data_IF_979339128739
#
_entry.id   IF_979339128739
#
_cell.length_a   1.000
_cell.length_b   1.000
_cell.length_c   1.000
_cell.angle_alpha   90.00
_cell.angle_beta   90.00
_cell.angle_gamma   90.00
#
_symmetry.space_group_name_H-M   'P 1'
#
loop_
_entity.id
_entity.type
_entity.pdbx_description
1 polymer ?
#
# COMPACT_ATOMS: atom_id res chain seq x y z
N UNK A 1 -10.15 88.03 6.47
CA UNK A 1 -10.26 86.75 5.96
C UNK A 1 -9.03 85.48 6.05
N UNK A 2 -9.25 84.74 6.71
CA UNK A 2 -8.95 83.75 7.52
C UNK A 2 -9.14 82.45 6.59
N UNK A 3 -7.75 81.85 5.78
CA UNK A 3 -8.47 80.60 4.95
C UNK A 3 -7.46 79.31 5.93
N UNK A 4 -8.51 78.28 6.99
CA UNK A 4 -7.98 77.50 7.46
C UNK A 4 -7.63 75.98 6.79
N UNK A 5 -6.94 75.47 6.25
CA UNK A 5 -6.37 73.94 6.03
C UNK A 5 -6.43 73.45 7.22
N UNK A 6 -7.18 72.38 6.90
CA UNK A 6 -7.58 71.22 7.42
C UNK A 6 -6.44 70.22 6.77
N UNK A 7 -5.59 69.37 7.61
CA UNK A 7 -4.87 67.92 7.15
C UNK A 7 -5.74 67.05 7.82
N UNK A 8 -5.91 66.41 6.60
CA UNK A 8 -6.73 64.72 7.09
C UNK A 8 -5.67 63.75 7.00
N UNK A 9 -6.02 63.41 8.35
CA UNK A 9 -4.85 62.10 8.63
C UNK A 9 -5.06 60.72 8.12
N UNK A 10 -4.48 60.20 7.01
CA UNK A 10 -4.26 59.16 6.39
C UNK A 10 -4.29 58.12 7.38
N UNK A 11 -5.39 56.67 8.27
CA UNK A 11 -4.41 56.11 8.87
C UNK A 11 -4.39 54.94 8.16
N UNK A 12 -3.29 54.22 7.99
CA UNK A 12 -2.97 52.96 7.70
C UNK A 12 -3.61 51.93 8.32
N UNK A 13 -4.59 50.97 7.82
CA UNK A 13 -5.24 49.83 8.28
C UNK A 13 -3.81 48.91 7.74
N UNK A 14 -3.06 48.05 8.48
CA UNK A 14 -1.97 47.17 8.27
C UNK A 14 -3.07 45.78 8.33
N UNK A 15 -3.54 45.43 7.68
CA UNK A 15 -4.51 44.11 7.18
C UNK A 15 -3.08 42.71 7.29
N UNK A 16 -3.06 42.15 8.69
CA UNK A 16 -1.82 41.43 8.66
C UNK A 16 -2.90 39.76 8.21
N UNK A 17 -2.18 39.85 6.83
CA UNK A 17 -2.98 38.57 6.35
C UNK A 17 -2.27 36.83 7.00
N UNK A 18 -2.65 36.60 8.19
CA UNK A 18 -2.49 35.03 8.42
C UNK A 18 -2.50 34.18 7.51
N UNK A 19 -1.64 34.00 6.81
CA UNK A 19 -1.45 32.59 6.59
C UNK A 19 -1.29 31.44 7.57
N UNK A 20 -3.03 30.97 7.63
CA UNK A 20 -3.08 29.58 8.27
C UNK A 20 -2.49 28.19 7.25
N UNK A 21 -1.11 27.98 7.37
CA UNK A 21 -0.94 26.45 7.01
C UNK A 21 -1.77 25.44 7.27
N UNK A 22 -2.37 25.46 6.54
CA UNK A 22 -3.42 23.94 6.09
C UNK A 22 -2.67 23.02 5.90
N UNK A 23 -2.07 22.00 6.62
CA UNK A 23 -1.50 21.08 7.32
C UNK A 23 -2.27 20.19 6.23
N UNK A 24 -1.67 19.65 4.89
CA UNK A 24 -2.58 18.53 4.49
C UNK A 24 -2.27 16.84 5.51
N UNK A 25 -3.22 16.73 6.18
CA UNK A 25 -3.45 15.28 6.68
C UNK A 25 -3.56 14.56 5.48
N UNK A 26 -3.14 13.77 5.01
CA UNK A 26 -3.31 12.25 3.82
C UNK A 26 -3.47 11.24 4.59
N UNK A 27 -5.43 11.61 4.51
CA UNK A 27 -5.88 10.25 4.93
C UNK A 27 -6.19 10.03 3.81
N UNK A 28 -5.12 8.49 4.52
CA UNK A 28 -5.71 7.56 3.27
C UNK A 28 -7.43 6.97 3.93
N UNK A 29 -8.08 7.09 2.35
CA UNK A 29 -9.25 5.93 2.55
C UNK A 29 -8.77 5.05 3.45
N UNK A 30 -9.35 4.76 3.94
CA UNK A 30 -9.80 2.83 4.43
C UNK A 30 -10.10 2.60 3.18
N UNK A 31 -9.47 1.13 3.05
CA UNK A 31 -10.17 0.00 2.01
C UNK A 31 -11.70 -0.57 2.25
N UNK A 32 -12.33 -0.08 1.17
CA UNK A 32 -13.50 -0.81 1.60
C UNK A 32 -13.85 -2.01 2.50
N UNK A 33 -14.79 -2.56 3.04
CA UNK A 33 -14.46 -3.87 4.02
C UNK A 33 -14.55 -4.53 3.55
N UNK A 34 -14.93 -4.98 2.51
CA UNK A 34 -14.84 -6.43 1.77
C UNK A 34 -13.53 -7.20 1.32
N UNK A 35 -12.44 -5.89 0.84
CA UNK A 35 -11.33 -5.84 0.37
C UNK A 35 -10.39 -6.24 1.64
N UNK A 36 -10.09 -5.07 2.76
CA UNK A 36 -9.54 -5.75 3.72
C UNK A 36 -10.05 -7.05 4.47
N UNK A 37 -10.94 -7.23 4.09
CA UNK A 37 -11.88 -8.55 4.69
C UNK A 37 -10.32 -9.74 3.61
N UNK A 38 -10.60 -9.37 2.31
CA UNK A 38 -9.76 -10.54 1.63
C UNK A 38 -8.06 -10.59 1.97
N UNK A 39 -7.90 -9.26 1.91
CA UNK A 39 -6.37 -9.36 2.45
C UNK A 39 -5.84 -10.29 3.94
N UNK A 40 -7.16 -9.93 4.54
CA UNK A 40 -7.10 -10.85 6.24
C UNK A 40 -7.14 -12.61 5.57
N UNK A 41 -7.87 -12.79 5.06
CA UNK A 41 -7.79 -13.97 4.74
C UNK A 41 -6.72 -14.59 4.00
N UNK A 42 -6.01 -13.86 3.11
CA UNK A 42 -4.93 -14.05 2.22
C UNK A 42 -3.73 -13.90 3.15
N UNK A 43 -3.62 -13.48 4.20
CA UNK A 43 -2.71 -13.18 5.64
C UNK A 43 -2.92 -14.72 6.46
N UNK A 44 -4.11 -15.16 6.46
CA UNK A 44 -4.30 -16.52 7.03
C UNK A 44 -3.55 -17.44 6.49
N UNK A 45 -3.85 -17.40 5.29
CA UNK A 45 -3.98 -18.44 4.79
C UNK A 45 -2.50 -18.46 4.59
N UNK A 46 -1.44 -17.65 4.10
CA UNK A 46 -0.31 -17.86 4.08
C UNK A 46 0.32 -18.42 5.35
N UNK A 47 0.19 -17.59 6.57
CA UNK A 47 0.54 -18.39 7.88
C UNK A 47 0.08 -19.76 8.33
N UNK A 48 -1.25 -19.96 7.77
CA UNK A 48 -2.01 -21.52 7.80
C UNK A 48 -0.53 -22.73 7.30
N UNK A 49 -0.69 -21.77 5.89
CA UNK A 49 0.45 -23.05 5.44
C UNK A 49 2.27 -22.94 5.84
N UNK A 50 2.42 -21.57 6.51
CA UNK A 50 3.75 -21.58 7.14
C UNK A 50 3.65 -22.89 8.29
N UNK A 51 2.59 -22.51 9.31
CA UNK A 51 2.38 -23.65 10.35
C UNK A 51 2.28 -24.95 9.87
N UNK A 52 1.86 -25.33 9.40
CA UNK A 52 1.73 -26.77 8.79
C UNK A 52 3.01 -27.36 8.32
N UNK A 53 4.13 -26.31 7.87
CA UNK A 53 5.28 -26.78 7.54
C UNK A 53 6.63 -26.86 8.95
N UNK A 54 5.66 -26.05 10.21
CA UNK A 54 6.55 -26.25 11.33
C UNK A 54 7.50 -24.97 11.39
N UNK A 55 7.01 -23.29 10.63
CA UNK A 55 7.14 -22.39 10.43
C UNK A 55 6.65 -21.19 11.13
N UNK A 56 7.62 -20.29 11.45
CA UNK A 56 7.32 -18.90 12.15
C UNK A 56 6.20 -18.50 11.33
N UNK A 57 5.61 -17.88 11.92
CA UNK A 57 4.06 -17.41 11.30
C UNK A 57 4.72 -15.40 10.94
N UNK A 58 4.48 -15.19 9.63
CA UNK A 58 5.29 -13.95 9.36
C UNK A 58 4.00 -13.10 10.05
N UNK A 59 4.79 -11.63 10.14
CA UNK A 59 3.95 -10.14 10.66
C UNK A 59 3.16 -9.80 9.46
N UNK A 60 2.17 -8.92 9.91
CA UNK A 60 1.52 -8.03 9.08
C UNK A 60 2.19 -6.83 9.33
N UNK A 61 2.86 -6.29 7.83
CA UNK A 61 3.19 -4.70 7.61
C UNK A 61 2.35 -4.04 6.82
N UNK A 62 1.68 -2.94 7.77
CA UNK A 62 0.73 -2.15 6.69
C UNK A 62 1.74 -1.44 6.04
N UNK A 63 2.92 -1.19 6.00
CA UNK A 63 3.50 -0.37 4.75
C UNK A 63 4.07 -1.33 3.38
N UNK A 64 4.00 -2.52 3.80
CA UNK A 64 4.39 -3.51 2.74
C UNK A 64 2.15 -3.34 2.03
N UNK A 65 1.68 -3.63 2.95
CA UNK A 65 0.25 -3.94 2.33
C UNK A 65 -0.13 -2.37 1.77
N UNK A 66 0.64 -1.30 1.82
CA UNK A 66 -0.01 -0.04 1.04
C UNK A 66 1.13 0.03 -0.25
N UNK A 67 2.05 -0.68 -0.25
CA UNK A 67 3.10 -0.89 -1.40
C UNK A 67 2.29 -1.85 -2.03
N UNK A 68 1.74 -2.68 -1.84
CA UNK A 68 0.97 -4.16 -2.55
C UNK A 68 0.00 -3.52 -3.11
N UNK A 69 -1.15 -2.88 -2.51
CA UNK A 69 -2.42 -2.08 -2.82
C UNK A 69 -2.19 -1.75 -4.23
N UNK A 70 -1.15 -0.47 -4.16
CA UNK A 70 -0.69 0.69 -4.88
C UNK A 70 -0.58 -0.33 -5.83
N UNK A 71 0.63 -1.43 -6.56
CA UNK A 71 0.75 -2.00 -7.12
C UNK A 71 -0.46 -3.16 -8.16
N UNK A 72 -1.45 -3.55 -7.00
CA UNK A 72 -2.41 -3.74 -6.96
C UNK A 72 -3.26 -3.38 -8.14
N UNK A 73 -3.39 -2.01 -8.08
CA UNK A 73 -4.24 -0.49 -8.82
C UNK A 73 -3.76 -0.60 -10.31
N UNK A 74 -2.28 -0.83 -10.26
CA UNK A 74 -1.56 -0.19 -11.27
C UNK A 74 -2.02 -1.72 -12.47
N UNK A 75 -1.85 -2.79 -11.51
CA UNK A 75 -2.39 -4.45 -12.80
C UNK A 75 -3.73 -3.74 -12.68
N UNK A 76 -4.43 -3.41 -12.45
CA UNK A 76 -5.76 -3.23 -12.44
C UNK A 76 -5.70 -2.38 -13.49
N UNK A 77 -5.48 -1.19 -13.58
CA UNK A 77 -5.61 -0.48 -14.44
C UNK A 77 -4.78 -1.26 -16.25
N UNK A 78 -3.90 -1.71 -15.61
CA UNK A 78 -3.36 -2.62 -17.26
C UNK A 78 -4.41 -3.85 -17.83
N UNK A 79 -5.03 -4.19 -16.65
CA UNK A 79 -6.00 -5.22 -17.28
C UNK A 79 -5.06 -6.41 -17.02
N UNK A 80 -3.72 -6.51 -16.68
CA UNK A 80 -3.26 -7.44 -16.46
C UNK A 80 -2.47 -7.99 -15.09
N UNK A 81 -1.80 -9.23 -14.74
CA UNK A 81 -0.77 -9.55 -13.76
C UNK A 81 0.61 -9.61 -14.44
N UNK A 82 1.60 -8.50 -13.50
CA UNK A 82 3.05 -8.90 -13.67
C UNK A 82 3.67 -7.84 -12.38
N UNK A 83 4.99 -7.98 -12.24
CA UNK A 83 5.78 -7.64 -11.28
C UNK A 83 6.20 -6.18 -11.61
N UNK A 84 6.43 -5.59 -12.81
CA UNK A 84 6.36 -4.33 -13.03
C UNK A 84 5.83 -3.94 -13.96
N UNK A 85 5.57 -2.63 -14.59
CA UNK A 85 5.09 -2.26 -15.70
C UNK A 85 5.41 -0.92 -16.07
N UNK A 86 5.00 -0.51 -17.21
CA UNK A 86 6.11 1.06 -17.54
C UNK A 86 5.92 2.18 -16.82
N UNK A 87 6.45 2.64 -16.75
CA UNK A 87 6.58 4.15 -15.71
C UNK A 87 6.10 3.73 -14.36
N UNK A 88 6.25 2.64 -13.36
CA UNK A 88 5.75 1.96 -12.21
C UNK A 88 7.32 1.83 -11.48
N UNK A 89 7.91 2.19 -10.26
CA UNK A 89 8.73 2.04 -9.59
C UNK A 89 8.82 0.58 -9.42
N UNK A 90 10.02 0.10 -9.31
CA UNK A 90 10.63 -1.37 -8.78
C UNK A 90 9.91 -1.84 -7.06
N UNK A 91 9.67 -3.10 -7.42
CA UNK A 91 9.14 -3.68 -5.79
C UNK A 91 10.25 -2.96 -4.96
N UNK A 92 11.50 -3.20 -4.94
CA UNK A 92 12.27 -2.44 -4.21
C UNK A 92 11.99 -0.92 -3.63
N UNK A 93 11.59 -0.14 -5.13
CA UNK A 93 11.58 1.07 -4.77
C UNK A 93 9.59 1.32 -3.75
N UNK A 94 9.03 0.71 -4.48
CA UNK A 94 7.76 0.74 -3.86
C UNK A 94 7.57 0.56 -2.38
N UNK A 95 8.93 -0.23 -1.92
CA UNK A 95 8.67 -0.95 -0.59
C UNK A 95 9.36 0.24 0.09
N UNK A 96 10.56 0.94 -0.76
CA UNK A 96 11.18 2.31 0.43
C UNK A 96 10.24 3.28 0.15
N UNK A 97 9.51 3.46 -0.57
CA UNK A 97 8.48 4.91 -0.63
C UNK A 97 7.37 4.82 0.42
N UNK A 98 6.92 3.31 0.57
CA UNK A 98 6.53 2.87 2.07
C UNK A 98 6.80 3.41 3.09
N UNK A 99 7.93 3.31 3.28
CA UNK A 99 8.58 3.04 4.55
C UNK A 99 9.32 2.09 4.91
N UNK A 100 8.95 0.91 4.35
CA UNK A 100 10.00 -0.46 4.62
C UNK A 100 11.12 -0.54 4.93
N UNK A 101 11.86 -0.84 5.88
CA UNK A 101 13.12 -1.69 5.81
C UNK A 101 13.26 -2.84 6.01
N UNK A 102 14.16 -2.78 4.92
CA UNK A 102 14.58 -4.65 4.34
C UNK A 102 15.79 -4.90 4.17
N UNK A 103 16.30 -6.06 4.18
CA UNK A 103 17.41 -7.24 3.50
C UNK A 103 17.40 -7.44 2.24
N UNK A 104 16.13 -7.84 2.57
CA UNK A 104 14.95 -8.94 0.90
C UNK A 104 13.68 -8.47 0.86
N UNK A 105 13.28 -8.50 -0.12
CA UNK A 105 12.00 -8.55 -0.75
C UNK A 105 11.89 -9.66 -1.91
N UNK A 106 10.21 -10.31 -1.72
CA UNK A 106 10.03 -10.98 -2.45
C UNK A 106 8.65 -10.81 -2.93
N UNK A 107 7.68 -11.38 -4.08
CA UNK A 107 6.67 -10.86 -4.47
C UNK A 107 5.70 -11.84 -5.50
N UNK A 108 4.54 -12.31 -4.70
CA UNK A 108 3.41 -12.85 -5.23
C UNK A 108 2.40 -12.45 -6.01
N UNK A 109 1.99 -12.13 -7.01
CA UNK A 109 0.87 -11.58 -8.28
C UNK A 109 0.01 -12.43 -8.75
N UNK A 110 -1.35 -12.24 -8.73
CA UNK A 110 -2.40 -13.17 -9.35
C UNK A 110 -3.51 -12.45 -9.23
N UNK A 111 -4.54 -12.53 -9.94
CA UNK A 111 -5.84 -12.65 -10.47
C UNK A 111 -6.48 -13.59 -10.02
N UNK A 112 -7.52 -14.16 -9.89
CA UNK A 112 -8.83 -14.38 -9.63
C UNK A 112 -9.43 -13.96 -8.49
N UNK A 113 -10.68 -15.25 -8.35
CA UNK A 113 -12.29 -14.99 -8.17
C UNK A 113 -12.16 -14.87 -6.56
N UNK A 114 -11.64 -15.30 -6.19
CA UNK A 114 -11.18 -15.33 -4.71
C UNK A 114 -10.17 -15.49 -3.88
N UNK A 115 -9.78 -14.77 -2.70
CA UNK A 115 -8.38 -15.39 -1.62
C UNK A 115 -7.97 -16.92 -1.65
N UNK A 116 -9.11 -17.64 -1.52
CA UNK A 116 -8.61 -18.83 -1.42
C UNK A 116 -8.29 -20.02 -2.74
N UNK A 117 -8.98 -19.59 -3.37
CA UNK A 117 -8.46 -19.78 -4.49
C UNK A 117 -7.45 -19.49 -5.31
N UNK A 118 -6.87 -18.18 -4.55
CA UNK A 118 -5.37 -17.32 -5.44
C UNK A 118 -4.37 -18.05 -4.38
N UNK A 119 -4.44 -18.42 -3.49
CA UNK A 119 -3.55 -19.25 -2.57
C UNK A 119 -3.37 -20.20 -2.77
N UNK A 120 -4.53 -20.91 -2.98
CA UNK A 120 -4.42 -22.47 -3.82
C UNK A 120 -3.58 -22.45 -4.86
N UNK A 121 -3.88 -21.45 -5.75
CA UNK A 121 -2.73 -21.15 -6.97
C UNK A 121 -1.20 -21.22 -6.92
N UNK A 122 -1.45 -20.26 -5.56
CA UNK A 122 0.07 -19.80 -5.05
C UNK A 122 0.92 -20.54 -4.71
N UNK A 123 0.61 -21.65 -3.90
CA UNK A 123 0.61 -22.92 -3.21
C UNK A 123 0.80 -23.82 -4.23
N UNK A 124 0.22 -24.40 -5.30
CA UNK A 124 0.25 -24.97 -6.80
C UNK A 124 2.02 -25.01 -7.15
N UNK A 125 2.26 -23.35 -7.49
CA UNK A 125 3.14 -22.86 -8.19
C UNK A 125 4.71 -23.09 -7.49
N UNK A 126 5.61 -23.60 -8.10
CA UNK A 126 6.65 -23.80 -7.06
C UNK A 126 7.32 -22.33 -6.98
N UNK A 127 7.05 -21.08 -7.91
CA UNK A 127 8.12 -19.95 -7.31
C UNK A 127 7.39 -19.30 -6.71
N UNK A 128 6.03 -19.31 -5.89
CA UNK A 128 5.30 -18.65 -5.72
C UNK A 128 5.65 -19.19 -3.61
N UNK A 129 4.75 -20.52 -3.81
CA UNK A 129 5.19 -21.09 -2.70
C UNK A 129 6.99 -21.03 -1.98
N UNK A 130 7.55 -20.56 -2.85
CA UNK A 130 8.60 -20.74 -1.97
C UNK A 130 8.69 -19.35 -1.51
N UNK A 131 7.97 -18.27 -1.82
CA UNK A 131 8.33 -16.93 -1.38
C UNK A 131 7.47 -16.88 -0.20
N UNK A 132 6.17 -17.91 -0.03
CA UNK A 132 5.15 -18.13 1.12
C UNK A 132 6.19 -18.97 2.42
N UNK A 133 6.60 -19.76 1.96
CA UNK A 133 7.57 -20.97 2.63
C UNK A 133 8.88 -20.59 2.98
N UNK A 134 9.23 -19.60 2.59
CA UNK A 134 10.49 -18.27 2.68
C UNK A 134 11.13 -18.15 4.22
N UNK A 135 11.96 -19.19 4.97
CA UNK A 135 12.16 -18.96 6.27
C UNK A 135 13.11 -17.67 6.78
N UNK A 136 13.31 -17.11 5.56
CA UNK A 136 13.97 -15.71 6.01
C UNK A 136 12.79 -14.49 6.09
N UNK A 137 12.11 -14.37 5.81
CA UNK A 137 10.95 -13.85 5.49
C UNK A 137 10.12 -13.58 6.87
N UNK A 138 9.97 -12.36 7.17
CA UNK A 138 9.84 -12.08 8.83
C UNK A 138 8.18 -11.26 8.53
N UNK A 139 7.93 -10.56 8.00
CA UNK A 139 6.41 -9.69 7.46
C UNK A 139 5.92 -10.17 5.94
N UNK A 140 4.70 -9.71 5.78
CA UNK A 140 3.79 -9.70 4.90
C UNK A 140 3.33 -8.28 4.46
N UNK A 141 2.86 -7.77 3.80
CA UNK A 141 1.66 -6.81 3.28
C UNK A 141 0.81 -7.65 1.76
N UNK A 142 -0.61 -7.55 2.13
CA UNK A 142 -1.57 -7.80 0.64
C UNK A 142 -1.86 -6.71 0.53
N UNK A 143 -1.99 -7.01 -0.68
CA UNK A 143 -2.59 -5.42 -1.72
C UNK A 143 -4.04 -6.24 -2.46
N UNK A 144 -4.96 -6.11 -2.37
CA UNK A 144 -6.60 -6.22 -3.18
C UNK A 144 -7.31 -5.22 -3.65
N UNK A 145 -7.65 -5.11 -5.35
CA UNK A 145 -8.31 -4.70 -5.81
C UNK A 145 -9.18 -5.64 -6.41
N UNK A 146 -10.41 -5.22 -6.43
CA UNK A 146 -11.75 -6.38 -7.16
C UNK A 146 -12.34 -4.93 -8.34
N UNK A 147 -12.43 -5.42 -9.38
CA UNK A 147 -13.17 -5.16 -10.84
C UNK A 147 -13.81 -6.36 -11.27
N UNK A 148 -15.52 -6.20 -11.37
CA UNK A 148 -16.32 -7.56 -12.06
C UNK A 148 -16.21 -8.42 -11.33
N UNK A 149 -15.55 -8.88 -10.14
CA UNK A 149 -15.67 -10.40 -9.62
C UNK A 149 -14.76 -10.68 -9.67
N UNK A 150 -13.73 -10.16 -9.72
CA UNK A 150 -12.33 -10.84 -10.48
C UNK A 150 -11.25 -9.83 -9.44
N UNK A 151 -10.64 -10.56 -8.34
CA UNK A 151 -9.65 -9.77 -7.73
C UNK A 151 -8.42 -9.61 -8.31
N UNK A 152 -7.81 -8.77 -8.39
CA UNK A 152 -6.14 -8.48 -8.26
C UNK A 152 -5.55 -8.62 -7.30
N UNK A 153 -4.47 -9.49 -6.89
CA UNK A 153 -3.66 -9.70 -5.65
C UNK A 153 -2.26 -9.45 -5.75
N UNK A 154 -1.36 -8.90 -5.12
CA UNK A 154 -0.53 -8.78 -4.92
C UNK A 154 -0.02 -9.38 -3.56
N UNK A 155 0.98 -9.67 -3.01
CA UNK A 155 1.62 -10.41 -1.57
C UNK A 155 2.89 -9.83 -1.55
N UNK A 156 3.26 -8.88 -0.92
CA UNK A 156 4.90 -8.67 -0.82
C UNK A 156 5.58 -8.91 0.45
N UNK A 157 6.59 -10.04 0.51
CA UNK A 157 7.07 -10.17 1.75
C UNK A 157 8.38 -9.63 1.81
N UNK A 158 9.16 -9.14 2.91
CA UNK A 158 10.39 -8.55 3.48
C UNK A 158 11.32 -9.51 4.98
N UNK A 159 11.88 -9.51 4.44
CA UNK A 159 13.68 -10.15 5.33
C UNK A 159 13.56 -8.47 6.18
N UNK A 160 13.35 -8.23 7.56
CA UNK A 160 13.62 -6.97 8.07
C UNK A 160 14.97 -6.63 8.32
N UNK A 161 14.94 -5.32 8.52
CA UNK A 161 16.57 -5.54 8.88
C UNK A 161 16.60 -4.35 10.41
#
# INVERSE_FOLDING_TARGET
MRSGTWLAGVRMVGIMLCWSAYGQTSTSTPAPQGIARVERELFAAVNQARRVQGMSALRWDESLAAAARRHAEVMLEHGSTGHAFAGEPSLSMRAKQAGVHFGWLSENVMQGPSAEFIHEQFMKSAPHRANILDREMDSIGAGVVEQGGELFVVEDFAQER
#
